data_IF_925989825097
#
_entry.id   IF_925989825097
#
_cell.length_a   1.000
_cell.length_b   1.000
_cell.length_c   1.000
_cell.angle_alpha   90.00
_cell.angle_beta   90.00
_cell.angle_gamma   90.00
#
_symmetry.space_group_name_H-M   'P 1'
#
loop_
_entity.id
_entity.type
_entity.pdbx_description
1 polymer ?
#
# COMPACT_ATOMS: atom_id res chain seq x y z
N UNK A 1 -16.04 22.85 13.24
CA UNK A 1 -16.61 22.14 12.07
C UNK A 1 -15.88 20.39 11.60
N UNK A 2 -16.59 19.74 11.85
CA UNK A 2 -16.01 18.53 11.81
C UNK A 2 -16.06 17.36 10.24
N UNK A 3 -15.01 17.68 9.83
CA UNK A 3 -14.90 16.48 8.49
C UNK A 3 -14.67 15.35 8.69
N UNK A 4 -15.84 14.45 8.84
CA UNK A 4 -15.86 13.29 9.00
C UNK A 4 -14.90 12.37 8.03
N UNK A 5 -14.13 11.06 8.54
CA UNK A 5 -13.78 10.56 6.70
C UNK A 5 -14.73 9.58 6.47
N UNK A 6 -16.14 10.12 5.98
CA UNK A 6 -17.43 9.59 5.35
C UNK A 6 -16.72 9.63 3.98
N UNK A 7 -16.26 8.85 3.35
CA UNK A 7 -15.65 9.39 2.02
C UNK A 7 -17.49 8.98 1.43
N UNK A 8 -18.14 9.92 1.13
CA UNK A 8 -19.52 10.42 0.53
C UNK A 8 -20.44 9.32 0.13
N UNK A 9 -21.35 9.43 0.85
CA UNK A 9 -22.43 8.13 0.22
C UNK A 9 -23.04 8.73 -0.68
N UNK A 10 -22.53 8.95 -2.36
CA UNK A 10 -22.76 9.34 -3.15
C UNK A 10 -23.21 7.87 -3.84
N UNK A 11 -24.02 8.67 -5.14
CA UNK A 11 -24.26 7.06 -6.02
C UNK A 11 -23.46 6.85 -6.65
N UNK A 12 -22.80 5.32 -6.22
CA UNK A 12 -21.89 4.78 -6.52
C UNK A 12 -21.50 4.07 -8.22
N UNK A 13 -22.51 4.39 -8.81
CA UNK A 13 -22.82 3.96 -10.19
C UNK A 13 -21.79 4.68 -10.84
N UNK A 14 -20.97 6.22 -10.65
CA UNK A 14 -20.93 7.18 -11.76
C UNK A 14 -19.75 7.68 -11.21
N UNK A 15 -19.79 8.33 -9.78
CA UNK A 15 -19.25 9.41 -9.67
C UNK A 15 -17.48 9.44 -9.64
N UNK A 16 -16.77 8.81 -10.32
CA UNK A 16 -14.83 8.72 -9.44
C UNK A 16 -14.07 7.70 -10.74
N UNK A 17 -15.11 7.20 -11.82
CA UNK A 17 -14.50 6.45 -12.82
C UNK A 17 -13.06 7.07 -13.43
N UNK A 18 -13.09 7.54 -13.43
CA UNK A 18 -11.88 8.54 -13.92
C UNK A 18 -10.73 9.01 -13.25
N UNK A 19 -10.97 8.75 -11.75
CA UNK A 19 -9.53 9.23 -10.70
C UNK A 19 -9.08 7.75 -11.12
N UNK A 20 -7.69 8.14 -11.32
CA UNK A 20 -6.42 7.24 -11.32
C UNK A 20 -5.39 7.36 -10.44
N UNK A 21 -5.26 8.53 -9.46
CA UNK A 21 -4.34 9.34 -8.51
C UNK A 21 -5.61 9.20 -7.57
N UNK A 22 -5.23 8.69 -6.13
CA UNK A 22 -5.71 9.15 -4.59
C UNK A 22 -4.27 9.16 -3.99
N UNK A 23 -4.29 10.24 -2.98
CA UNK A 23 -3.75 10.82 -1.82
C UNK A 23 -4.79 10.97 -0.67
N UNK A 24 -3.95 9.99 0.33
CA UNK A 24 -4.99 10.07 1.60
C UNK A 24 -3.73 10.17 2.85
N UNK A 25 -3.98 10.64 3.64
CA UNK A 25 -3.60 11.51 4.42
C UNK A 25 -4.64 11.52 5.72
N UNK A 26 -4.21 10.98 7.00
CA UNK A 26 -4.95 11.97 8.20
C UNK A 26 -3.92 11.14 9.50
N UNK A 27 -3.72 12.73 10.05
CA UNK A 27 -2.55 12.30 10.98
C UNK A 27 -3.43 12.78 12.64
N UNK A 28 -4.74 12.47 12.44
CA UNK A 28 -5.88 12.95 13.41
C UNK A 28 -6.58 11.10 13.74
N UNK A 29 -6.82 10.86 13.08
CA UNK A 29 -7.83 9.46 13.10
C UNK A 29 -7.02 8.48 12.33
N UNK A 30 -7.50 6.92 12.68
CA UNK A 30 -6.87 5.94 11.59
C UNK A 30 -8.32 5.84 10.43
N UNK A 31 -7.40 5.21 9.54
CA UNK A 31 -8.76 4.89 8.77
C UNK A 31 -9.10 3.35 9.34
N UNK A 32 -10.18 3.44 8.85
CA UNK A 32 -11.30 1.73 9.14
C UNK A 32 -10.68 0.87 8.28
N UNK A 33 -10.62 -0.83 8.10
CA UNK A 33 -10.35 -1.80 7.37
C UNK A 33 -11.64 -1.62 6.21
N UNK A 34 -12.77 -1.43 6.59
CA UNK A 34 -13.60 -1.64 5.56
C UNK A 34 -13.65 0.33 4.71
N UNK A 35 -12.65 1.08 4.89
CA UNK A 35 -12.63 2.37 4.72
C UNK A 35 -11.80 1.69 2.90
N UNK A 36 -10.93 0.76 2.70
CA UNK A 36 -10.11 0.68 1.58
C UNK A 36 -11.03 -0.35 0.58
N UNK A 37 -11.83 -0.66 1.37
CA UNK A 37 -13.15 -2.03 0.17
C UNK A 37 -13.99 -1.00 -0.44
N UNK A 38 -14.38 0.28 0.27
CA UNK A 38 -14.95 1.54 -0.53
C UNK A 38 -14.32 2.08 -1.36
N UNK A 39 -12.83 2.50 -1.09
CA UNK A 39 -11.88 3.08 -2.34
C UNK A 39 -12.07 2.07 -3.58
N UNK A 40 -11.86 0.59 -3.17
CA UNK A 40 -11.61 -0.03 -4.49
C UNK A 40 -12.85 -0.15 -5.19
N UNK A 41 -13.97 0.05 -4.79
CA UNK A 41 -15.79 -0.17 -5.17
C UNK A 41 -15.76 1.18 -6.12
N UNK A 42 -15.49 2.29 -5.13
CA UNK A 42 -15.48 3.32 -6.10
C UNK A 42 -15.28 3.91 -6.52
N UNK A 43 -13.63 3.50 -6.77
CA UNK A 43 -12.33 4.31 -8.03
C UNK A 43 -12.29 2.75 -8.43
N UNK A 44 -12.71 2.21 -9.50
CA UNK A 44 -12.35 1.03 -10.13
C UNK A 44 -11.24 1.09 -11.34
N UNK A 45 -10.86 2.49 -11.76
CA UNK A 45 -9.85 2.68 -12.48
C UNK A 45 -8.36 3.55 -11.27
N UNK A 46 -8.61 3.15 -10.10
CA UNK A 46 -7.36 3.61 -9.14
C UNK A 46 -5.83 3.08 -10.25
N UNK A 47 -4.93 3.76 -9.85
CA UNK A 47 -3.54 3.41 -10.56
C UNK A 47 -2.53 3.77 -10.02
N UNK A 48 -2.63 4.73 -8.90
CA UNK A 48 -1.83 5.14 -8.07
C UNK A 48 -2.38 5.45 -6.64
N UNK A 49 -2.14 5.23 -5.22
CA UNK A 49 -2.56 5.40 -4.34
C UNK A 49 -1.66 5.20 -3.29
N UNK A 50 -1.58 6.67 -2.90
CA UNK A 50 -0.39 6.85 -1.53
C UNK A 50 -1.54 7.05 -0.34
N UNK A 51 -0.83 6.40 0.81
CA UNK A 51 -1.35 6.98 2.50
C UNK A 51 0.23 6.99 3.14
N UNK A 52 -0.66 8.10 3.73
CA UNK A 52 0.10 8.90 4.96
C UNK A 52 -1.08 8.44 6.03
N UNK A 53 -0.68 7.56 7.23
CA UNK A 53 -1.31 7.44 8.56
C UNK A 53 -0.17 6.21 9.09
N UNK A 54 0.10 7.29 10.26
CA UNK A 54 0.62 6.76 11.56
C UNK A 54 0.21 6.00 12.32
N UNK A 55 -1.38 6.24 12.41
CA UNK A 55 -1.99 5.79 13.64
C UNK A 55 -2.15 4.46 13.39
N UNK A 56 -2.51 3.41 14.51
CA UNK A 56 -2.88 2.13 14.38
C UNK A 56 -4.44 1.84 14.35
N UNK A 57 -4.38 0.73 13.51
CA UNK A 57 -6.16 0.67 12.98
C UNK A 57 -6.35 0.14 13.96
N UNK A 58 -8.03 0.53 14.59
CA UNK A 58 -8.62 0.14 15.70
C UNK A 58 -9.44 -1.10 15.72
N UNK A 59 -9.43 -1.56 14.51
CA UNK A 59 -10.66 -2.49 13.91
C UNK A 59 -9.52 -3.54 12.94
N UNK A 60 -8.66 -4.35 13.34
CA UNK A 60 -7.81 -5.12 12.50
C UNK A 60 -8.91 -6.67 12.44
N UNK A 61 -8.59 -6.50 11.06
CA UNK A 61 -9.67 -7.65 10.40
C UNK A 61 -8.52 -9.20 10.63
N UNK A 62 -9.64 -9.62 11.88
CA UNK A 62 -9.04 -10.31 12.71
C UNK A 62 -9.19 -12.35 11.49
N UNK A 63 -9.95 -12.22 10.39
CA UNK A 63 -10.53 -12.76 9.35
C UNK A 63 -10.03 -12.44 7.95
N UNK A 64 -9.74 -14.03 7.43
CA UNK A 64 -9.71 -14.36 6.01
C UNK A 64 -10.32 -13.61 5.05
N UNK A 65 -10.54 -12.57 4.83
CA UNK A 65 -11.46 -12.38 4.05
C UNK A 65 -10.67 -11.30 2.54
N UNK A 66 -10.32 -11.90 1.80
CA UNK A 66 -9.69 -11.13 0.18
C UNK A 66 -10.75 -10.79 0.01
N UNK A 67 -11.77 -9.87 0.34
CA UNK A 67 -12.97 -9.07 -0.07
C UNK A 67 -12.31 -7.58 -1.12
N UNK A 68 -11.11 -7.42 -1.08
CA UNK A 68 -10.62 -5.84 -1.46
C UNK A 68 -9.87 -6.29 -2.79
N UNK A 69 -9.96 -6.04 -3.70
CA UNK A 69 -9.85 -5.62 -5.33
C UNK A 69 -9.27 -4.56 -5.99
N UNK A 70 -7.93 -4.25 -5.70
CA UNK A 70 -7.42 -3.01 -6.72
C UNK A 70 -7.01 -3.60 -7.87
N UNK A 71 -8.46 -3.97 -9.05
CA UNK A 71 -7.37 -4.64 -9.80
C UNK A 71 -6.61 -3.87 -11.08
N UNK A 72 -6.64 -2.45 -10.89
CA UNK A 72 -6.08 -1.15 -11.60
C UNK A 72 -4.78 -0.75 -11.10
N UNK A 73 -4.81 -1.40 -9.36
CA UNK A 73 -3.39 -0.18 -8.83
C UNK A 73 -2.08 -0.79 -9.28
N UNK A 74 -1.33 0.14 -9.87
CA UNK A 74 -0.01 -0.04 -10.16
C UNK A 74 1.07 0.59 -9.62
N UNK A 75 0.65 1.38 -8.38
CA UNK A 75 1.85 2.45 -7.73
C UNK A 75 1.22 2.43 -6.23
N UNK A 76 2.01 1.60 -5.58
CA UNK A 76 1.47 1.89 -3.67
C UNK A 76 2.33 2.81 -3.20
N UNK A 77 2.13 3.43 -2.37
CA UNK A 77 2.97 4.17 -1.23
C UNK A 77 2.46 4.34 -0.25
N UNK A 78 3.66 3.77 0.51
CA UNK A 78 3.12 3.50 2.33
C UNK A 78 4.31 4.09 3.00
N UNK A 79 4.97 5.19 2.81
CA UNK A 79 6.27 5.56 3.45
C UNK A 79 6.51 5.71 4.86
N UNK A 80 5.85 6.80 5.30
CA UNK A 80 4.93 6.91 6.12
C UNK A 80 3.70 6.60 6.97
N UNK A 81 3.85 5.27 7.08
CA UNK A 81 2.55 4.41 7.10
C UNK A 81 2.97 3.63 8.63
N UNK A 82 1.76 3.24 9.37
CA UNK A 82 1.41 2.36 10.75
C UNK A 82 1.32 1.20 10.16
N UNK A 83 2.43 0.17 10.22
CA UNK A 83 2.38 -1.38 9.96
C UNK A 83 0.98 -2.31 9.63
N UNK A 84 -0.03 -1.86 9.80
CA UNK A 84 -1.46 -2.72 10.12
C UNK A 84 -1.68 -2.31 8.59
N UNK A 85 -1.62 -1.10 7.92
CA UNK A 85 -2.01 -0.36 6.85
C UNK A 85 -1.18 -1.31 5.92
N UNK A 86 -0.15 -1.35 6.05
CA UNK A 86 1.00 -1.96 5.50
C UNK A 86 0.38 -3.61 5.20
N UNK A 87 0.40 -4.81 6.04
CA UNK A 87 -0.20 -5.57 6.36
C UNK A 87 -1.32 -5.66 5.66
N UNK A 88 -2.00 -5.14 5.72
CA UNK A 88 -3.75 -5.29 4.99
C UNK A 88 -3.50 -4.98 3.82
N UNK A 89 -2.91 -4.23 3.00
CA UNK A 89 -2.37 -3.96 1.26
C UNK A 89 -1.83 -5.21 0.84
N UNK A 90 -0.45 -5.61 1.89
CA UNK A 90 0.38 -6.53 1.40
C UNK A 90 -0.05 -8.15 1.40
N UNK A 91 -0.81 -8.03 2.35
CA UNK A 91 -0.93 -9.88 2.70
C UNK A 91 -2.65 -9.64 3.10
N UNK A 92 -3.51 -9.16 2.87
CA UNK A 92 -4.78 -9.41 2.84
C UNK A 92 -5.87 -8.80 1.59
N UNK A 93 -5.32 -7.45 0.45
CA UNK A 93 -5.70 -7.08 -0.33
C UNK A 93 -5.39 -7.55 -1.65
N UNK A 94 -5.95 -8.17 -2.86
CA UNK A 94 -5.48 -8.57 -3.97
C UNK A 94 -5.09 -6.94 -4.68
N UNK A 95 -3.45 -7.40 -5.20
CA UNK A 95 -2.85 -6.32 -6.20
C UNK A 95 -2.09 -6.74 -7.06
N UNK A 96 -3.19 -7.42 -8.50
CA UNK A 96 -2.48 -7.95 -9.45
C UNK A 96 -2.04 -7.41 -10.13
N UNK A 97 -1.63 -6.18 -10.52
CA UNK A 97 -1.25 -4.95 -11.61
C UNK A 97 0.06 -4.01 -10.59
N UNK A 98 0.18 -4.46 -9.22
CA UNK A 98 1.43 -3.88 -8.66
C UNK A 98 2.57 -3.84 -9.36
N UNK A 99 3.42 -3.01 -9.98
CA UNK A 99 4.66 -2.83 -10.83
C UNK A 99 5.52 -2.03 -10.03
N UNK A 100 5.08 -1.10 -8.53
CA UNK A 100 5.96 -0.47 -8.10
C UNK A 100 5.39 0.19 -6.78
N UNK A 101 6.29 -0.54 -5.39
CA UNK A 101 5.95 -0.07 -4.23
C UNK A 101 6.80 0.81 -3.49
N UNK A 102 6.50 1.56 -3.03
CA UNK A 102 7.40 2.47 -2.05
C UNK A 102 7.11 1.84 -0.43
N UNK A 103 7.93 1.57 0.33
CA UNK A 103 7.67 1.19 1.46
C UNK A 103 8.47 1.61 2.60
N UNK A 104 8.44 1.71 4.23
CA UNK A 104 9.27 1.42 4.71
C UNK A 104 9.85 0.42 4.90
N UNK A 105 11.46 0.62 5.01
CA UNK A 105 12.17 -0.84 4.92
C UNK A 105 11.87 -2.01 6.32
N UNK A 106 11.88 -1.26 7.32
CA UNK A 106 12.17 -2.37 8.47
C UNK A 106 10.63 -2.44 8.55
N UNK A 107 9.38 -1.94 7.92
CA UNK A 107 8.09 -2.65 7.76
C UNK A 107 7.98 -3.63 6.78
N UNK A 108 8.53 -3.53 5.72
CA UNK A 108 9.09 -4.56 4.46
C UNK A 108 9.39 -5.65 5.09
N UNK A 109 11.13 -5.60 5.43
CA UNK A 109 11.46 -6.86 6.35
C UNK A 109 10.83 -7.50 7.20
N UNK A 110 9.76 -7.03 8.26
CA UNK A 110 8.36 -7.21 9.02
C UNK A 110 7.23 -8.58 7.76
N UNK A 111 6.98 -8.08 7.58
CA UNK A 111 6.38 -8.49 5.99
C UNK A 111 7.10 -10.02 5.59
N UNK A 112 7.98 -9.58 5.15
CA UNK A 112 8.67 -10.70 4.93
C UNK A 112 9.54 -11.81 5.00
N UNK A 113 9.78 -11.43 6.68
CA UNK A 113 9.75 -12.29 7.89
C UNK A 113 8.89 -12.85 8.76
N UNK A 114 7.37 -12.93 8.40
CA UNK A 114 6.28 -13.18 8.85
C UNK A 114 5.88 -14.66 7.56
N UNK A 115 6.79 -14.47 6.12
CA UNK A 115 6.52 -15.21 5.22
C UNK A 115 4.91 -15.40 4.51
N UNK A 116 4.01 -14.11 4.70
CA UNK A 116 2.90 -14.07 3.74
C UNK A 116 2.92 -14.35 2.37
N UNK A 117 2.05 -15.56 2.12
CA UNK A 117 1.74 -16.24 0.37
C UNK A 117 1.48 -14.69 -0.33
N UNK A 118 0.30 -14.34 0.36
CA UNK A 118 -0.30 -13.67 -0.82
C UNK A 118 0.47 -12.01 -0.65
N UNK A 119 1.56 -11.51 0.32
CA UNK A 119 2.67 -10.54 0.10
C UNK A 119 3.56 -11.07 -0.99
N UNK A 120 4.16 -12.17 -1.16
CA UNK A 120 4.52 -12.65 -2.46
C UNK A 120 4.12 -13.05 -3.79
N UNK A 121 3.15 -13.04 -3.87
CA UNK A 121 2.01 -13.29 -4.85
C UNK A 121 1.69 -11.61 -5.50
N UNK A 122 1.25 -10.83 -4.61
CA UNK A 122 1.12 -9.08 -5.17
C UNK A 122 2.35 -8.66 -4.88
N UNK A 123 3.70 -8.82 -4.77
CA UNK A 123 4.85 -8.28 -4.90
C UNK A 123 5.39 -8.91 -6.37
N UNK A 124 5.42 -10.23 -6.80
CA UNK A 124 5.96 -10.95 -7.83
C UNK A 124 6.12 -10.23 -8.97
N UNK A 125 5.16 -9.26 -9.18
CA UNK A 125 5.08 -8.51 -10.45
C UNK A 125 5.96 -6.81 -10.76
N UNK A 126 6.34 -6.71 -9.12
CA UNK A 126 7.03 -5.38 -9.23
C UNK A 126 8.36 -5.51 -9.57
N UNK A 127 8.30 -4.13 -10.35
CA UNK A 127 9.66 -3.98 -10.79
C UNK A 127 10.65 -2.72 -10.14
N UNK A 128 9.95 -1.94 -9.61
CA UNK A 128 10.16 -0.85 -8.60
C UNK A 128 10.62 -1.13 -7.12
N UNK A 129 11.15 -1.28 -6.52
CA UNK A 129 10.72 -1.02 -5.14
C UNK A 129 11.69 0.09 -4.47
N UNK A 130 11.25 1.06 -4.11
CA UNK A 130 11.75 2.55 -3.36
C UNK A 130 11.16 1.94 -1.41
N UNK A 131 12.83 2.11 -1.01
CA UNK A 131 12.63 2.23 0.14
C UNK A 131 13.47 2.95 0.96
N UNK A 132 13.02 3.59 1.90
CA UNK A 132 13.23 4.65 2.75
C UNK A 132 15.20 4.97 2.94
N UNK A 133 15.60 4.27 2.95
CA UNK A 133 17.40 3.39 3.34
C UNK A 133 17.63 2.23 3.34
N UNK A 134 17.89 1.66 1.46
CA UNK A 134 18.95 0.38 1.62
C UNK A 134 19.83 0.21 2.23
N UNK A 135 19.99 -0.66 3.19
CA UNK A 135 20.97 -1.06 4.09
C UNK A 135 21.79 -2.66 3.35
N UNK A 136 22.77 -2.21 3.22
CA UNK A 136 23.76 -3.57 2.34
C UNK A 136 23.11 -5.00 2.95
N UNK A 137 22.97 -4.92 4.60
CA UNK A 137 22.39 -6.24 4.50
C UNK A 137 21.34 -6.74 4.27
N UNK A 138 20.16 -6.40 3.83
CA UNK A 138 18.76 -7.24 3.87
C UNK A 138 18.53 -7.22 2.13
N UNK A 139 19.55 -6.70 1.05
CA UNK A 139 19.55 -6.61 0.32
C UNK A 139 19.07 -8.02 -0.40
N UNK A 140 19.78 -9.04 -0.20
CA UNK A 140 19.40 -10.48 -0.81
C UNK A 140 18.19 -10.95 -0.05
N UNK A 141 17.84 -10.48 1.05
CA UNK A 141 16.29 -10.76 1.12
C UNK A 141 15.08 -10.31 0.44
N UNK A 142 15.26 -8.67 0.21
CA UNK A 142 14.40 -8.11 -0.49
C UNK A 142 14.48 -8.87 -2.02
N UNK A 143 15.84 -9.10 -2.55
CA UNK A 143 15.72 -9.69 -4.83
C UNK A 143 14.96 -11.16 -3.84
N UNK A 144 15.07 -11.79 -3.01
CA UNK A 144 14.47 -13.27 -2.74
C UNK A 144 12.89 -12.84 -3.00
N UNK A 145 12.57 -11.76 -3.01
CA UNK A 145 11.16 -11.53 -2.64
C UNK A 145 10.84 -10.72 -3.61
N UNK A 146 11.37 -9.96 -4.24
CA UNK A 146 11.04 -9.36 -5.47
C UNK A 146 11.95 -9.55 -6.75
N UNK A 147 11.03 -10.86 -7.53
CA UNK A 147 12.43 -11.28 -8.66
C UNK A 147 12.47 -10.96 -9.57
N UNK A 148 11.54 -9.74 -9.91
CA UNK A 148 11.98 -8.69 -10.92
C UNK A 148 12.14 -7.35 -10.62
N UNK A 149 12.80 -7.03 -9.46
CA UNK A 149 12.34 -5.35 -8.62
C UNK A 149 14.20 -5.12 -9.75
N UNK A 150 13.90 -4.24 -10.39
CA UNK A 150 15.20 -2.87 -10.02
C UNK A 150 15.35 -2.12 -8.85
N UNK A 151 16.45 -2.40 -8.16
CA UNK A 151 16.35 -1.23 -7.10
C UNK A 151 16.89 0.32 -7.37
N UNK A 152 16.18 0.92 -7.09
CA UNK A 152 16.28 2.19 -7.20
C UNK A 152 16.94 2.95 -5.94
N UNK A 153 18.47 3.01 -6.18
CA UNK A 153 19.06 3.64 -4.84
C UNK A 153 18.71 4.98 -5.02
N UNK A 154 17.83 5.83 -3.99
CA UNK A 154 18.30 7.09 -4.15
C UNK A 154 19.81 7.74 -3.43
N UNK A 155 20.42 8.01 -4.84
CA UNK A 155 21.77 8.73 -4.19
C UNK A 155 21.07 9.92 -3.57
N UNK A 156 21.39 10.12 -2.01
CA UNK A 156 21.43 11.70 -1.71
C UNK A 156 22.88 12.56 -2.20
N UNK A 157 22.48 12.67 -3.39
CA UNK A 157 23.86 14.24 -3.74
C UNK A 157 23.31 15.22 -2.82
N UNK A 158 23.76 15.21 -1.86
CA UNK A 158 23.96 16.99 -1.16
C UNK A 158 24.37 18.00 -2.35
N UNK A 159 23.42 18.30 -2.69
CA UNK A 159 23.64 19.69 -2.93
C UNK A 159 24.06 20.58 -1.82
N UNK A 160 25.41 20.96 -1.59
CA UNK A 160 25.75 22.01 -0.43
C UNK A 160 25.13 23.44 -0.55
#
# INVERSE_FOLDING_TARGET
>A
DFVSNRFPLFDINKTFSNVTILLLFDDIKPFESVFFERVAQTLPRLRTLEIINQLEQQEKTTVKKISIDFAHLAVLILYDIHMDYAQQFLCQIRLPSLIELAINKDILLTIIDENQQQARDNCSRVGTIRTSKPSYESIDIIENFFPLAYYVKHSNEGKQ
#
